data_IF_619797360760
#
_entry.id   IF_619797360760
#
_cell.length_a   1.000
_cell.length_b   1.000
_cell.length_c   1.000
_cell.angle_alpha   90.00
_cell.angle_beta   90.00
_cell.angle_gamma   90.00
#
_symmetry.space_group_name_H-M   'P 1'
#
loop_
_entity.id
_entity.type
_entity.pdbx_description
1 polymer ?
#
# COMPACT_ATOMS: atom_id res chain seq x y z
N UNK A 1 -11.21 2.56 -6.14
CA UNK A 1 -10.73 2.95 -4.41
C UNK A 1 -11.00 4.35 -4.12
N UNK A 2 -11.02 4.96 -3.44
CA UNK A 2 -11.09 6.57 -2.85
C UNK A 2 -10.38 5.77 -1.80
N UNK A 3 -9.15 7.03 -0.71
CA UNK A 3 -8.98 7.07 0.55
C UNK A 3 -10.02 7.46 1.28
N UNK A 4 -11.34 7.72 0.72
CA UNK A 4 -12.60 7.92 1.67
C UNK A 4 -13.30 6.70 1.89
N UNK A 5 -13.53 5.57 0.69
CA UNK A 5 -14.10 5.16 0.97
C UNK A 5 -13.01 3.69 2.18
N UNK A 6 -11.46 3.75 2.07
CA UNK A 6 -10.66 2.99 2.41
C UNK A 6 -11.39 3.62 4.54
N UNK A 7 -11.13 5.23 4.74
CA UNK A 7 -11.92 5.59 6.00
C UNK A 7 -12.80 5.23 6.36
N UNK A 8 -14.05 4.66 5.79
CA UNK A 8 -15.08 4.25 5.96
C UNK A 8 -15.21 2.99 6.42
N UNK A 9 -14.75 2.12 5.17
CA UNK A 9 -14.06 0.65 6.14
C UNK A 9 -13.50 0.61 7.38
N UNK A 10 -12.73 1.08 7.28
CA UNK A 10 -11.68 1.04 8.77
C UNK A 10 -12.90 1.39 9.62
N UNK A 11 -13.64 2.64 9.56
CA UNK A 11 -14.77 2.95 10.68
C UNK A 11 -15.27 1.95 11.08
N UNK A 12 -15.82 0.81 10.20
CA UNK A 12 -17.02 -0.06 9.98
C UNK A 12 -16.19 -1.06 11.25
N UNK A 13 -14.85 -1.50 10.49
CA UNK A 13 -14.25 -2.74 11.12
C UNK A 13 -14.26 -2.69 12.57
N UNK A 14 -13.74 -1.21 12.57
CA UNK A 14 -13.41 -0.88 14.13
C UNK A 14 -14.74 -0.82 14.76
N UNK A 15 -15.45 -0.20 14.56
CA UNK A 15 -17.33 0.04 15.26
C UNK A 15 -17.29 -1.70 15.07
N UNK A 16 -17.45 -2.54 14.38
CA UNK A 16 -17.53 -4.10 14.67
C UNK A 16 -16.47 -4.89 15.06
N UNK A 17 -15.61 -4.39 16.06
CA UNK A 17 -14.40 -4.84 16.22
C UNK A 17 -13.72 -6.27 15.89
N UNK A 18 -13.41 -5.67 14.59
CA UNK A 18 -12.58 -6.51 14.04
C UNK A 18 -11.57 -6.29 13.93
N UNK A 19 -10.53 -7.37 13.81
CA UNK A 19 -8.65 -7.15 13.22
C UNK A 19 -8.64 -6.66 11.85
N UNK A 20 -8.24 -5.72 11.88
CA UNK A 20 -7.67 -5.10 10.41
C UNK A 20 -6.13 -5.72 9.79
N UNK A 21 -6.44 -6.31 8.75
CA UNK A 21 -5.08 -6.67 8.28
C UNK A 21 -5.07 -6.02 7.12
N UNK A 22 -3.82 -5.33 6.70
CA UNK A 22 -3.77 -3.77 5.50
C UNK A 22 -3.00 -4.64 4.72
N UNK A 23 -3.55 -5.23 3.14
CA UNK A 23 -2.64 -5.48 2.22
C UNK A 23 -2.17 -4.76 0.75
N UNK A 24 -1.20 -4.31 0.34
CA UNK A 24 -0.54 -3.75 -0.54
C UNK A 24 -0.49 -5.01 -1.66
N UNK A 25 0.76 -5.08 -1.71
CA UNK A 25 1.40 -6.34 -2.69
C UNK A 25 1.62 -7.47 -2.20
N UNK A 26 1.12 -7.90 -1.17
CA UNK A 26 0.83 -9.29 -0.40
C UNK A 26 2.66 -10.04 -0.92
N UNK A 27 3.63 -8.67 -0.89
CA UNK A 27 4.91 -9.70 -1.06
C UNK A 27 5.81 -9.47 0.00
N UNK A 28 5.26 -9.15 1.55
CA UNK A 28 5.86 -9.37 2.22
C UNK A 28 6.70 -10.77 2.41
N UNK A 29 8.03 -10.83 2.65
CA UNK A 29 8.70 -12.36 2.60
C UNK A 29 8.73 -12.57 4.49
N UNK A 30 8.58 -11.66 4.81
CA UNK A 30 7.90 -12.50 6.26
C UNK A 30 6.35 -12.05 6.65
N UNK A 31 5.59 -13.13 7.27
CA UNK A 31 4.25 -13.38 7.03
C UNK A 31 3.62 -12.03 7.32
N UNK A 32 4.24 -11.31 8.20
CA UNK A 32 2.98 -9.89 8.23
C UNK A 32 2.31 -9.15 7.46
N UNK A 33 2.13 -10.00 6.11
CA UNK A 33 1.19 -9.54 5.17
C UNK A 33 -0.14 -10.38 4.87
N UNK A 34 -0.28 -11.06 5.64
CA UNK A 34 -1.00 -12.58 5.56
C UNK A 34 -1.41 -12.84 6.92
N UNK A 35 -2.75 -13.03 7.01
CA UNK A 35 -2.97 -13.99 8.71
C UNK A 35 -2.14 -15.01 8.83
N UNK A 36 -1.71 -15.09 9.86
CA UNK A 36 -0.19 -16.06 10.44
C UNK A 36 -0.94 -17.15 11.48
N UNK A 37 -1.64 -18.30 10.98
CA UNK A 37 -2.72 -19.51 12.14
C UNK A 37 -4.20 -18.83 12.20
N UNK A 38 -4.84 -19.55 12.57
CA UNK A 38 -6.45 -19.45 13.18
C UNK A 38 -6.29 -19.04 14.82
N UNK A 39 -5.83 -18.79 15.28
CA UNK A 39 -5.48 -18.64 16.55
C UNK A 39 -6.13 -17.13 16.81
N UNK A 40 -6.43 -16.16 16.15
CA UNK A 40 -7.17 -15.12 16.27
C UNK A 40 -8.48 -14.83 17.25
N UNK A 41 -8.67 -14.32 18.30
CA UNK A 41 -9.47 -14.01 19.16
C UNK A 41 -10.43 -13.28 18.85
N UNK A 42 -10.36 -12.71 17.17
CA UNK A 42 -11.50 -12.29 16.76
C UNK A 42 -11.60 -12.29 15.26
N UNK A 43 -12.59 -11.93 14.57
CA UNK A 43 -12.56 -12.39 13.04
C UNK A 43 -11.75 -11.18 12.57
N UNK A 44 -11.14 -11.67 11.13
CA UNK A 44 -10.36 -10.72 10.03
C UNK A 44 -10.94 -9.75 9.47
N UNK A 45 -10.79 -8.97 8.68
CA UNK A 45 -10.99 -8.14 7.37
C UNK A 45 -9.50 -7.93 6.61
N UNK A 46 -9.57 -8.31 5.62
CA UNK A 46 -8.07 -8.19 5.20
C UNK A 46 -8.75 -6.99 4.08
N UNK A 47 -7.70 -5.53 3.84
CA UNK A 47 -8.05 -4.52 3.20
C UNK A 47 -6.81 -4.58 2.15
N UNK A 48 -7.38 -4.66 0.93
CA UNK A 48 -6.42 -4.72 -0.04
C UNK A 48 -6.46 -3.60 -0.76
N UNK A 49 -5.28 -2.80 -0.82
CA UNK A 49 -5.16 -1.25 -1.02
C UNK A 49 -4.97 -1.31 -2.64
N UNK A 50 -4.36 -2.31 -3.41
CA UNK A 50 -3.88 -2.28 -4.41
C UNK A 50 -4.60 -1.56 -5.67
N UNK A 51 -5.73 -0.96 -5.15
CA UNK A 51 -6.96 0.11 -6.33
C UNK A 51 -6.76 1.60 -5.62
N UNK A 52 -5.84 2.03 -4.78
CA UNK A 52 -5.22 2.73 -4.17
C UNK A 52 -3.98 3.08 -5.13
N UNK A 53 -3.59 3.33 -6.45
CA UNK A 53 -2.11 3.20 -6.48
C UNK A 53 -2.21 4.92 -7.32
N UNK A 54 -2.83 5.88 -6.93
CA UNK A 54 -2.16 7.71 -7.30
C UNK A 54 -1.17 7.97 -6.83
N UNK A 55 -0.65 8.71 -7.76
CA UNK A 55 1.07 9.25 -7.55
C UNK A 55 1.04 10.21 -7.81
N UNK A 56 1.12 11.29 -6.85
CA UNK A 56 1.39 13.08 -7.39
C UNK A 56 2.54 13.27 -6.98
N UNK A 57 3.26 14.39 -7.91
CA UNK A 57 4.52 14.64 -7.85
C UNK A 57 4.03 16.17 -6.93
N UNK A 58 5.08 16.62 -6.66
CA UNK A 58 4.87 18.07 -6.06
C UNK A 58 6.45 18.46 -6.38
N UNK A 59 6.73 20.22 -6.65
CA UNK A 59 7.86 20.71 -6.59
C UNK A 59 8.28 19.83 -7.58
N UNK A 60 8.19 19.86 -9.33
CA UNK A 60 8.37 19.34 -10.13
C UNK A 60 8.79 18.01 -10.12
N UNK A 61 8.54 17.32 -9.11
CA UNK A 61 8.95 15.78 -8.62
C UNK A 61 10.28 15.54 -8.11
N UNK A 62 10.34 17.20 -6.98
CA UNK A 62 11.33 16.89 -6.27
C UNK A 62 10.50 16.01 -4.51
N UNK A 63 9.58 16.44 -4.69
CA UNK A 63 8.78 15.72 -3.51
C UNK A 63 7.78 14.53 -4.30
N UNK A 64 7.03 13.44 -3.34
CA UNK A 64 6.00 12.52 -3.99
C UNK A 64 4.84 12.46 -2.91
N UNK A 65 3.57 12.46 -3.33
CA UNK A 65 2.71 11.68 -2.41
C UNK A 65 2.22 10.36 -3.04
N UNK A 66 3.10 9.55 -2.56
CA UNK A 66 2.10 8.09 -2.93
C UNK A 66 1.04 7.71 -2.38
N UNK A 67 0.08 7.44 -2.79
CA UNK A 67 -0.87 6.32 -2.39
C UNK A 67 -0.81 4.88 -1.94
N UNK A 68 -1.76 4.39 -0.45
CA UNK A 68 -1.12 3.12 -0.18
C UNK A 68 -0.98 1.56 -0.98
N UNK A 69 -1.13 1.97 -2.19
CA UNK A 69 -1.36 0.90 -3.46
C UNK A 69 -0.18 1.10 -4.53
N UNK A 70 0.22 2.39 -4.24
CA UNK A 70 1.38 2.78 -5.17
C UNK A 70 2.79 1.99 -5.14
N UNK A 71 3.00 0.83 -6.51
CA UNK A 71 4.44 0.29 -6.60
C UNK A 71 5.06 1.10 -6.40
N UNK A 72 6.74 0.53 -6.10
CA UNK A 72 8.00 1.13 -6.45
C UNK A 72 8.37 1.02 -8.05
N UNK A 73 7.69 -0.04 -8.88
CA UNK A 73 7.82 0.33 -10.09
C UNK A 73 7.22 1.84 -10.78
N UNK A 74 5.72 1.68 -10.29
CA UNK A 74 5.12 3.29 -10.65
C UNK A 74 5.47 4.49 -10.34
N UNK A 75 6.59 4.52 -9.17
CA UNK A 75 7.75 5.35 -8.34
C UNK A 75 8.15 5.53 -9.54
N UNK A 76 9.30 4.90 -9.84
CA UNK A 76 10.19 4.68 -10.83
C UNK A 76 10.16 5.69 -12.04
N UNK A 77 8.79 4.42 -12.34
CA UNK A 77 8.54 5.47 -14.27
C UNK A 77 8.52 6.78 -14.24
N UNK A 78 7.38 7.30 -12.61
CA UNK A 78 7.39 8.68 -12.80
C UNK A 78 8.50 9.82 -12.36
N UNK A 79 9.62 9.02 -12.06
CA UNK A 79 10.97 9.99 -11.54
C UNK A 79 12.11 9.75 -12.86
N UNK A 80 12.48 8.85 -13.70
CA UNK A 80 12.96 8.62 -14.48
C UNK A 80 12.75 9.52 -15.54
N UNK A 81 12.04 10.18 -16.45
CA UNK A 81 12.03 11.01 -17.38
C UNK A 81 12.39 12.41 -16.59
N UNK A 82 12.69 12.76 -15.44
CA UNK A 82 13.13 13.90 -14.36
C UNK A 82 14.92 13.83 -14.34
N UNK A 83 15.43 12.74 -14.56
CA UNK A 83 16.68 12.08 -13.87
C UNK A 83 16.75 12.00 -12.59
N UNK A 84 15.60 11.41 -11.76
CA UNK A 84 15.34 11.09 -10.51
C UNK A 84 15.16 10.05 -10.19
N UNK A 85 16.06 9.42 -8.95
CA UNK A 85 15.98 8.09 -8.43
C UNK A 85 14.90 7.83 -7.40
N UNK A 86 14.26 6.86 -7.11
CA UNK A 86 12.99 6.57 -5.90
C UNK A 86 14.15 6.87 -4.99
N UNK A 87 13.59 7.31 -3.91
CA UNK A 87 14.08 7.18 -2.58
C UNK A 87 14.18 5.75 -1.78
N UNK A 88 13.45 4.75 -2.06
CA UNK A 88 13.98 3.51 -1.97
C UNK A 88 15.40 2.71 -2.88
N UNK A 89 16.48 3.07 -2.34
CA UNK A 89 17.42 2.14 -3.23
C UNK A 89 16.92 0.75 -3.92
N UNK A 90 17.80 0.03 -4.90
CA UNK A 90 17.08 -0.84 -5.61
C UNK A 90 17.03 -2.21 -4.62
N UNK A 91 15.95 -2.66 -4.14
CA UNK A 91 16.02 -4.00 -3.30
C UNK A 91 14.71 -5.31 -3.90
N UNK A 92 13.36 -4.39 -4.10
CA UNK A 92 12.71 -5.48 -4.50
C UNK A 92 11.67 -4.89 -5.92
N UNK A 93 12.30 -4.16 -6.60
CA UNK A 93 12.04 -4.18 -8.28
C UNK A 93 11.50 -5.19 -8.69
N UNK A 94 10.74 -6.35 -8.17
CA UNK A 94 10.32 -8.04 -8.87
C UNK A 94 9.23 -7.93 -9.74
N UNK A 95 9.84 -7.76 -10.97
CA UNK A 95 8.82 -8.39 -11.98
C UNK A 95 7.62 -7.38 -12.34
N UNK A 96 7.89 -7.00 -13.81
CA UNK A 96 6.57 -6.84 -14.64
C UNK A 96 5.77 -7.89 -15.30
#
# INVERSE_FOLDING_TARGET
GSLLELWRVLNACVNADKIILMQAANTGLTEGSTPNGNDYDRDIVIISTQRLDKLHLLDNGQQVLAWPGTTLYALEKALTPRGRDPPSGGGSSGRG
#
